data_IF_841596697874
#
_entry.id   IF_841596697874
#
_cell.length_a   1.000
_cell.length_b   1.000
_cell.length_c   1.000
_cell.angle_alpha   90.00
_cell.angle_beta   90.00
_cell.angle_gamma   90.00
#
_symmetry.space_group_name_H-M   'P 1'
#
loop_
_entity.id
_entity.type
_entity.pdbx_description
1 polymer ?
#
# COMPACT_ATOMS: atom_id res chain seq x y z
N UNK A 1 16.68 7.07 -19.11
CA UNK A 1 16.58 8.14 -17.92
C UNK A 1 17.94 7.57 -17.20
N UNK A 2 18.17 6.36 -16.17
CA UNK A 2 19.14 6.03 -15.46
C UNK A 2 20.51 5.63 -16.61
N UNK A 3 20.76 6.02 -17.70
CA UNK A 3 21.52 6.08 -18.75
C UNK A 3 22.19 7.72 -18.54
N UNK A 4 21.84 8.38 -18.00
CA UNK A 4 22.22 10.06 -17.87
C UNK A 4 23.03 9.89 -16.34
N UNK A 5 24.59 10.20 -16.80
CA UNK A 5 25.21 10.49 -15.66
C UNK A 5 24.97 11.63 -15.02
N UNK A 6 23.92 12.69 -15.49
CA UNK A 6 23.32 13.85 -14.33
C UNK A 6 22.09 12.89 -13.64
N UNK A 7 21.68 12.68 -14.27
CA UNK A 7 20.26 12.23 -13.36
C UNK A 7 21.05 11.22 -12.39
N UNK A 8 22.40 10.47 -12.59
CA UNK A 8 22.89 9.15 -11.26
C UNK A 8 23.53 10.33 -10.67
N UNK A 9 24.50 11.31 -10.88
CA UNK A 9 24.80 12.34 -10.06
C UNK A 9 23.76 12.65 -9.03
N UNK A 10 22.94 13.53 -9.54
CA UNK A 10 21.78 14.16 -8.48
C UNK A 10 21.23 12.86 -8.10
N UNK A 11 21.34 11.71 -7.64
CA UNK A 11 20.95 10.81 -7.04
C UNK A 11 21.67 10.08 -6.17
N UNK A 12 22.92 10.37 -6.52
CA UNK A 12 23.47 9.87 -4.88
C UNK A 12 23.72 11.08 -4.53
N UNK A 13 24.06 11.97 -5.21
CA UNK A 13 23.81 13.22 -3.93
C UNK A 13 22.61 13.04 -2.93
N UNK A 14 21.69 12.87 -3.43
CA UNK A 14 20.03 12.84 -2.59
C UNK A 14 20.15 11.16 -1.94
N UNK A 15 20.73 10.12 -2.20
CA UNK A 15 20.77 8.81 -1.92
C UNK A 15 19.85 8.33 -1.00
N UNK A 16 20.06 9.00 0.30
CA UNK A 16 19.42 8.88 1.65
C UNK A 16 17.97 9.06 0.96
N UNK A 17 17.16 9.95 0.70
CA UNK A 17 16.17 10.38 0.74
C UNK A 17 15.52 9.65 -0.57
N UNK A 18 16.14 8.98 -1.20
CA UNK A 18 16.13 8.84 -2.80
C UNK A 18 15.45 7.29 -2.54
N UNK A 19 16.94 6.31 -1.94
CA UNK A 19 16.76 4.99 -1.91
C UNK A 19 15.55 4.83 -1.36
N UNK A 20 15.37 5.00 0.10
CA UNK A 20 14.46 4.43 0.26
C UNK A 20 13.10 4.33 0.16
N UNK A 21 13.06 5.27 -1.03
CA UNK A 21 11.27 5.27 -1.89
C UNK A 21 11.24 4.97 -3.18
N UNK A 22 12.62 4.74 -3.59
CA UNK A 22 12.71 3.82 -5.13
C UNK A 22 12.20 2.25 -4.82
N UNK A 23 13.35 1.57 -4.00
CA UNK A 23 13.99 0.32 -3.65
C UNK A 23 12.61 -0.64 -3.37
N UNK A 24 11.40 -0.27 -2.87
CA UNK A 24 10.61 -1.25 -2.66
C UNK A 24 9.87 -1.02 -3.73
N UNK A 25 9.66 -0.33 -4.80
CA UNK A 25 8.82 0.17 -5.87
C UNK A 25 9.54 -1.30 -7.13
N UNK A 26 11.50 -1.19 -7.15
CA UNK A 26 12.27 -2.32 -7.60
C UNK A 26 11.80 -3.14 -7.07
N UNK A 27 11.57 -3.57 -6.25
CA UNK A 27 11.58 -5.00 -5.47
C UNK A 27 10.58 -5.82 -5.56
N UNK A 28 9.27 -4.87 -5.57
CA UNK A 28 7.77 -5.13 -5.56
C UNK A 28 7.60 -5.65 -7.44
N UNK A 29 8.19 -4.72 -8.36
CA UNK A 29 8.74 -4.64 -10.22
C UNK A 29 9.41 -6.19 -10.41
N UNK A 30 10.31 -6.70 -9.45
CA UNK A 30 11.37 -7.70 -9.81
C UNK A 30 10.42 -9.10 -9.29
N UNK A 31 9.62 -9.72 -8.47
CA UNK A 31 8.97 -10.15 -7.94
C UNK A 31 7.71 -10.22 -8.57
N UNK A 32 6.51 -9.38 -9.43
CA UNK A 32 5.46 -9.64 -9.84
C UNK A 32 5.44 -9.11 -11.74
N UNK A 33 6.69 -8.68 -11.95
CA UNK A 33 6.39 -7.97 -13.48
C UNK A 33 6.05 -8.65 -15.12
N UNK A 34 5.06 -9.21 -15.41
CA UNK A 34 5.12 -9.79 -16.08
C UNK A 34 5.91 -9.89 -17.77
N UNK A 35 6.50 -8.45 -17.93
CA UNK A 35 7.57 -8.49 -18.81
C UNK A 35 9.16 -8.39 -18.94
N UNK A 36 9.73 -9.37 -19.79
CA UNK A 36 10.69 -9.69 -19.46
C UNK A 36 11.79 -8.39 -19.46
N UNK A 37 11.71 -7.98 -20.23
CA UNK A 37 13.02 -6.25 -20.40
C UNK A 37 12.39 -5.43 -19.57
N UNK A 38 11.31 -5.44 -18.92
CA UNK A 38 10.94 -4.39 -17.83
C UNK A 38 11.58 -4.82 -16.44
N UNK A 39 11.86 -6.71 -16.46
CA UNK A 39 12.16 -7.16 -14.53
C UNK A 39 13.97 -6.86 -15.37
N UNK A 40 14.56 -7.29 -16.68
CA UNK A 40 15.83 -6.69 -16.74
C UNK A 40 16.32 -5.26 -16.79
N UNK A 41 15.38 -4.32 -16.74
CA UNK A 41 16.11 -2.86 -16.58
C UNK A 41 15.91 -2.71 -15.07
N UNK A 42 15.04 -2.94 -14.93
CA UNK A 42 14.57 -2.92 -12.88
C UNK A 42 16.10 -3.44 -12.29
N UNK A 43 16.07 -4.42 -12.90
CA UNK A 43 17.65 -5.46 -12.34
C UNK A 43 18.63 -4.74 -12.16
N UNK A 44 19.20 -3.92 -13.71
CA UNK A 44 20.15 -2.77 -14.01
C UNK A 44 20.25 -1.88 -12.97
N UNK A 45 19.04 -1.28 -12.91
CA UNK A 45 18.64 0.38 -11.90
C UNK A 45 19.26 -0.65 -10.45
N UNK A 46 18.42 -1.69 -9.94
CA UNK A 46 18.45 -1.99 -8.68
C UNK A 46 19.88 -2.19 -8.23
N UNK A 47 20.99 -2.58 -9.15
CA UNK A 47 22.07 -2.94 -9.09
C UNK A 47 23.16 -1.49 -8.88
N UNK A 48 23.34 -0.79 -9.76
CA UNK A 48 22.89 0.50 -10.08
C UNK A 48 23.03 1.37 -8.62
N UNK A 49 21.83 1.64 -7.88
CA UNK A 49 21.62 1.90 -6.82
C UNK A 49 22.32 0.78 -5.07
N UNK A 50 22.49 -0.30 -5.39
CA UNK A 50 23.64 -0.88 -4.47
C UNK A 50 25.31 -0.50 -4.73
N UNK A 51 25.63 -0.46 -6.01
CA UNK A 51 27.05 0.35 -6.06
C UNK A 51 27.25 1.22 -6.00
N UNK A 52 26.35 1.87 -5.73
CA UNK A 52 26.23 3.80 -5.67
C UNK A 52 26.40 3.59 -3.94
N UNK A 53 25.69 2.86 -3.20
CA UNK A 53 25.96 2.64 -1.31
C UNK A 53 25.31 1.22 -0.74
N UNK A 54 26.38 0.72 -1.05
CA UNK A 54 26.01 -1.05 -0.65
C UNK A 54 25.12 -0.93 0.78
N UNK A 55 25.39 0.00 2.03
CA UNK A 55 25.24 -0.18 3.18
C UNK A 55 23.70 0.28 3.82
N UNK A 56 23.79 1.81 2.72
CA UNK A 56 22.35 2.60 2.49
C UNK A 56 21.04 1.65 1.94
N UNK A 57 21.92 0.88 1.02
CA UNK A 57 20.94 -0.28 0.16
C UNK A 57 20.56 -1.69 1.06
N UNK A 58 21.14 -2.10 1.49
CA UNK A 58 21.20 -3.36 2.59
C UNK A 58 20.29 -3.06 3.61
N UNK A 59 20.28 -1.62 4.44
CA UNK A 59 19.41 -1.27 5.43
C UNK A 59 17.87 -1.14 4.71
N UNK A 60 17.87 -0.75 3.39
CA UNK A 60 16.42 -0.08 3.50
C UNK A 60 15.82 -1.86 2.87
N UNK A 61 16.63 -2.52 2.03
CA UNK A 61 16.64 -3.44 2.08
C UNK A 61 15.33 -4.39 3.24
N UNK A 62 16.30 -4.21 4.41
CA UNK A 62 15.81 -4.66 5.46
C UNK A 62 15.05 -4.72 5.94
N UNK A 63 14.59 -3.08 6.01
CA UNK A 63 13.01 -2.71 6.23
C UNK A 63 12.02 -2.91 5.25
N UNK A 64 12.24 -3.21 3.75
CA UNK A 64 11.39 -3.69 3.29
C UNK A 64 10.83 -4.78 3.21
N UNK A 65 11.97 -5.68 3.66
CA UNK A 65 11.68 -6.96 3.92
C UNK A 65 10.47 -7.39 5.13
N UNK A 66 10.86 -6.90 6.20
CA UNK A 66 9.85 -6.50 7.60
C UNK A 66 8.62 -5.90 7.32
N UNK A 67 8.78 -4.64 6.51
CA UNK A 67 7.16 -4.03 5.52
C UNK A 67 6.39 -5.44 5.40
N UNK A 68 7.11 -5.93 4.39
CA UNK A 68 6.45 -6.58 3.58
C UNK A 68 5.74 -8.20 4.08
N UNK A 69 6.51 -8.10 5.40
CA UNK A 69 5.60 -9.52 6.34
C UNK A 69 4.79 -8.95 7.11
N UNK A 70 4.74 -7.40 7.46
CA UNK A 70 3.58 -6.60 8.19
C UNK A 70 2.66 -6.44 6.92
N UNK A 71 2.73 -6.73 6.27
CA UNK A 71 1.83 -6.52 4.96
C UNK A 71 0.72 -7.55 4.70
N UNK A 72 1.72 -8.44 4.51
CA UNK A 72 1.35 -10.04 4.77
C UNK A 72 0.33 -10.41 5.58
N UNK A 73 1.03 -10.39 6.90
CA UNK A 73 0.29 -10.44 7.68
C UNK A 73 -1.23 -9.85 8.06
N UNK A 74 -1.10 -8.42 8.08
CA UNK A 74 -2.42 -7.20 7.57
C UNK A 74 -3.04 -8.07 6.62
N UNK A 75 -2.99 -8.69 6.01
CA UNK A 75 -4.06 -9.19 4.55
C UNK A 75 -3.95 -10.55 4.92
N UNK A 76 -3.54 -11.06 5.40
CA UNK A 76 -4.28 -12.41 6.27
C UNK A 76 -5.34 -12.47 7.13
N UNK A 77 -5.01 -11.62 8.00
CA UNK A 77 -5.81 -10.91 8.73
C UNK A 77 -7.03 -10.46 8.55
N UNK A 78 -7.13 -9.47 7.74
CA UNK A 78 -8.43 -9.42 6.62
C UNK A 78 -8.93 -10.55 6.09
N UNK A 79 -8.47 -11.07 5.01
CA UNK A 79 -8.88 -12.21 4.59
C UNK A 79 -9.77 -12.70 5.78
N UNK A 80 -9.20 -13.48 6.78
CA UNK A 80 -9.63 -14.25 8.04
C UNK A 80 -11.60 -13.66 8.35
N UNK A 81 -10.93 -12.56 8.49
CA UNK A 81 -11.96 -11.84 8.74
C UNK A 81 -13.51 -11.50 7.72
N UNK A 82 -13.22 -11.43 6.73
CA UNK A 82 -13.81 -11.65 5.60
C UNK A 82 -14.69 -13.04 5.62
N UNK A 83 -13.83 -13.90 5.43
CA UNK A 83 -14.61 -15.25 5.66
C UNK A 83 -15.29 -15.80 6.62
N UNK A 84 -15.00 -15.05 7.81
CA UNK A 84 -15.92 -15.47 9.25
C UNK A 84 -17.24 -14.49 9.01
N UNK A 85 -16.88 -13.25 8.30
CA UNK A 85 -18.18 -12.54 7.96
C UNK A 85 -19.27 -13.67 6.91
N UNK A 86 -18.65 -13.71 6.12
CA UNK A 86 -19.16 -14.56 4.56
C UNK A 86 -19.85 -15.71 5.60
N UNK A 87 -19.07 -16.98 5.98
CA UNK A 87 -19.47 -17.43 6.66
C UNK A 87 -21.23 -17.43 7.56
N UNK A 88 -20.92 -16.44 9.06
CA UNK A 88 -21.95 -16.30 9.23
C UNK A 88 -23.10 -15.27 8.95
N UNK A 89 -22.88 -14.84 7.63
CA UNK A 89 -23.98 -14.33 6.40
C UNK A 89 -24.77 -15.53 5.83
N UNK A 90 -24.33 -16.56 5.42
CA UNK A 90 -24.63 -17.68 4.71
C UNK A 90 -25.37 -18.82 5.92
N UNK A 91 -24.99 -18.45 7.43
CA UNK A 91 -25.71 -19.04 8.11
C UNK A 91 -27.31 -18.23 8.70
N UNK A 92 -27.11 -17.48 8.28
CA UNK A 92 -28.54 -16.60 8.54
C UNK A 92 -29.21 -17.19 7.66
N UNK A 93 -30.66 -17.56 7.85
CA UNK A 93 -31.82 -16.94 6.99
C UNK A 93 -32.31 -15.87 6.54
N UNK A 94 -32.56 -15.19 5.46
CA UNK A 94 -33.15 -14.17 5.54
C UNK A 94 -34.06 -13.92 6.11
N UNK A 95 -34.13 -13.83 7.56
CA UNK A 95 -35.73 -14.04 8.43
C UNK A 95 -36.11 -12.23 8.21
N UNK A 96 -36.93 -12.60 7.32
CA UNK A 96 -37.87 -10.90 7.30
C UNK A 96 -38.12 -10.44 8.32
N UNK A 97 -37.87 -9.26 8.27
CA UNK A 97 -38.31 -8.08 8.98
C UNK A 97 -37.20 -7.61 10.16
N UNK A 98 -36.27 -6.71 8.96
CA UNK A 98 -35.69 -5.44 9.51
C UNK A 98 -36.36 -4.02 9.08
N UNK A 99 -37.43 -4.29 9.47
CA UNK A 99 -37.91 -2.67 9.44
C UNK A 99 -37.21 -1.83 10.42
N UNK A 100 -36.13 -1.40 9.09
CA UNK A 100 -35.60 -0.03 9.61
C UNK A 100 -36.29 1.25 9.64
N UNK A 101 -36.82 1.09 11.54
CA UNK A 101 -37.48 2.33 11.85
C UNK A 101 -36.46 3.70 11.57
N UNK A 102 -36.54 4.37 10.80
CA UNK A 102 -36.02 5.57 10.15
C UNK A 102 -37.32 6.46 11.32
N UNK A 103 -36.27 6.58 12.42
CA UNK A 103 -36.89 7.91 13.29
C UNK A 103 -36.67 9.11 12.42
N UNK A 104 -37.84 9.76 12.61
CA UNK A 104 -37.61 10.80 11.72
C UNK A 104 -36.86 11.88 12.64
N UNK A 105 -36.41 12.63 12.82
CA UNK A 105 -35.68 13.51 13.45
C UNK A 105 -37.07 14.61 13.20
N UNK A 106 -37.28 15.14 14.75
CA UNK A 106 -38.49 16.15 15.22
C UNK A 106 -37.93 17.27 15.05
N UNK A 107 -37.90 17.96 14.02
CA UNK A 107 -36.98 19.00 14.03
C UNK A 107 -38.34 20.05 14.85
N UNK A 108 -37.83 20.86 15.85
CA UNK A 108 -38.25 21.92 16.75
C UNK A 108 -38.61 22.92 16.46
N UNK A 109 -39.91 23.85 16.03
CA UNK A 109 -40.56 24.66 15.42
C UNK A 109 -39.46 25.91 15.66
N UNK A 110 -38.92 26.68 14.53
CA UNK A 110 -38.14 27.74 14.75
C UNK A 110 -39.44 28.60 14.86
N UNK A 111 -39.16 29.32 16.59
CA UNK A 111 -39.38 30.77 17.09
C UNK A 111 -39.06 31.67 16.12
N UNK A 112 -40.86 32.17 15.23
CA UNK A 112 -40.37 33.44 14.42
C UNK A 112 -40.76 34.39 15.68
N UNK A 113 -39.40 34.99 15.91
CA UNK A 113 -39.51 35.98 16.46
C UNK A 113 -39.43 37.10 15.22
N UNK A 114 -40.40 38.09 16.08
CA UNK A 114 -40.61 39.45 15.06
C UNK A 114 -41.78 40.37 14.94
N UNK A 115 -42.21 41.06 15.62
CA UNK A 115 -42.93 42.32 15.24
C UNK A 115 -43.96 42.59 15.96
#
# INVERSE_FOLDING_TARGET
MWNNDHVTSLVSQNQQAIMPLILPALERNIRSHWNQAVLNLTENVKKLLSEMNGELFTSCKMRFEDEEEKRVAVEEQRRMIWERLETTAAFQPVTSNTAVLVIPAITPPIAAVLG
#
